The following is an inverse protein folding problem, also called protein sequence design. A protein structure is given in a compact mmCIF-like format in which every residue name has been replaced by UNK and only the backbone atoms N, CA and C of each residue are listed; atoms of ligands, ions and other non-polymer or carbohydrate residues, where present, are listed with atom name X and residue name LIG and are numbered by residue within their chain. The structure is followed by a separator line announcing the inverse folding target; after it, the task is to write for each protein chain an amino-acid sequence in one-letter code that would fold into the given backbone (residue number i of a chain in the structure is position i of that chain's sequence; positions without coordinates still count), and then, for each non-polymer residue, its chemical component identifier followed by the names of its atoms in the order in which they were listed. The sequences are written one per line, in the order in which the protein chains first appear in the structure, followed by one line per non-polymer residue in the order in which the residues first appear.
data_IF_299337601169
#
_entry.id   IF_299337601169
#
_cell.length_a   1.000
_cell.length_b   1.000
_cell.length_c   1.000
_cell.angle_alpha   90.00
_cell.angle_beta   90.00
_cell.angle_gamma   90.00
#
_symmetry.space_group_name_H-M   'P 1'
#
loop_
_entity.id
_entity.type
_entity.pdbx_description
1 polymer ?
#
# COMPACT_ATOMS: atom_id res chain seq x y z
N UNK A 1 -11.38 -17.48 -21.24
CA UNK A 1 -10.81 -16.57 -20.36
C UNK A 1 -9.60 -17.07 -20.41
N UNK A 2 -8.50 -15.46 -20.67
CA UNK A 2 -7.66 -15.32 -20.28
C UNK A 2 -6.69 -16.15 -19.17
N UNK A 3 -5.50 -17.10 -19.17
CA UNK A 3 -5.75 -17.92 -18.12
C UNK A 3 -4.21 -16.94 -17.22
N UNK A 4 -3.81 -16.11 -17.78
CA UNK A 4 -2.88 -14.53 -16.86
C UNK A 4 -3.25 -13.26 -17.57
N UNK A 5 -3.00 -12.46 -16.39
CA UNK A 5 -3.35 -10.96 -16.76
C UNK A 5 -2.59 -10.48 -17.89
N UNK A 6 -2.63 -9.66 -18.31
CA UNK A 6 -1.34 -8.76 -19.35
C UNK A 6 0.03 -8.74 -18.95
N UNK A 7 -0.46 -8.22 -17.14
CA UNK A 7 0.91 -7.62 -16.93
C UNK A 7 1.72 -8.78 -16.89
N UNK A 8 1.09 -10.38 -16.07
CA UNK A 8 1.63 -11.59 -16.06
C UNK A 8 2.26 -12.19 -17.51
N UNK A 9 1.29 -11.85 -18.55
CA UNK A 9 1.60 -12.32 -19.97
C UNK A 9 2.99 -10.97 -20.53
N UNK A 10 3.13 -9.97 -19.98
CA UNK A 10 4.16 -8.92 -20.29
C UNK A 10 5.43 -9.76 -19.74
N UNK A 11 5.03 -10.05 -18.62
CA UNK A 11 6.53 -10.47 -17.50
C UNK A 11 6.81 -11.48 -17.64
N UNK A 12 6.38 -12.44 -18.03
CA UNK A 12 6.42 -14.06 -19.06
C UNK A 12 7.34 -13.87 -20.27
N UNK A 13 6.92 -13.14 -20.91
CA UNK A 13 7.64 -12.55 -22.09
C UNK A 13 9.36 -12.21 -21.82
N UNK A 14 8.97 -11.24 -21.66
CA UNK A 14 10.52 -10.68 -21.30
C UNK A 14 11.24 -11.99 -20.17
N UNK A 15 10.75 -12.52 -19.28
CA UNK A 15 11.48 -13.68 -18.33
C UNK A 15 11.90 -15.05 -19.24
N UNK A 16 10.86 -15.00 -20.49
CA UNK A 16 10.89 -16.85 -21.54
C UNK A 16 12.36 -15.76 -22.44
N UNK A 17 12.85 -14.45 -23.32
CA UNK A 17 13.59 -14.27 -23.83
C UNK A 17 14.86 -14.61 -22.77
N UNK A 18 14.91 -14.37 -21.87
CA UNK A 18 16.06 -15.26 -20.97
C UNK A 18 16.45 -16.39 -20.87
N UNK A 19 15.81 -17.42 -21.46
CA UNK A 19 16.17 -19.00 -22.09
C UNK A 19 16.84 -18.66 -22.81
N UNK A 20 17.77 -20.41 -23.30
CA UNK A 20 18.44 -20.39 -24.61
C UNK A 20 16.80 -21.08 -25.28
N UNK A 21 17.85 -21.38 -26.96
CA UNK A 21 16.75 -21.36 -27.79
C UNK A 21 15.97 -22.81 -27.58
N UNK A 22 17.12 -23.76 -26.93
CA UNK A 22 17.04 -25.27 -27.03
C UNK A 22 15.58 -25.35 -25.75
N UNK A 23 15.99 -24.49 -24.18
CA UNK A 23 15.37 -24.46 -23.35
C UNK A 23 13.84 -24.43 -23.62
N UNK A 24 13.80 -23.18 -24.49
CA UNK A 24 12.68 -22.67 -24.89
C UNK A 24 11.87 -23.51 -25.70
N UNK A 25 12.56 -24.17 -26.84
CA UNK A 25 11.78 -24.86 -27.54
C UNK A 25 11.42 -26.26 -26.28
N UNK A 26 12.31 -26.76 -25.70
CA UNK A 26 11.51 -28.15 -24.79
C UNK A 26 10.60 -27.43 -23.84
N UNK A 27 10.73 -26.46 -23.36
CA UNK A 27 9.77 -25.57 -22.66
C UNK A 27 8.72 -25.53 -23.45
N UNK A 28 8.76 -25.43 -24.91
CA UNK A 28 7.24 -25.00 -25.59
C UNK A 28 6.88 -26.51 -25.80
N UNK A 29 7.37 -27.50 -25.99
CA UNK A 29 6.64 -28.78 -26.28
C UNK A 29 6.33 -29.56 -25.20
N UNK A 30 6.85 -29.11 -23.67
CA UNK A 30 6.39 -29.56 -22.80
C UNK A 30 4.96 -28.89 -22.43
N UNK A 31 4.54 -27.47 -22.49
CA UNK A 31 3.42 -26.83 -22.52
C UNK A 31 2.67 -26.84 -23.19
N UNK A 32 2.76 -27.18 -24.72
CA UNK A 32 1.87 -27.41 -25.65
C UNK A 32 1.74 -29.16 -25.66
N UNK A 33 1.94 -29.99 -25.05
CA UNK A 33 1.87 -31.72 -24.86
C UNK A 33 2.32 -31.92 -26.58
N UNK A 34 3.56 -31.08 -27.14
CA UNK A 34 3.57 -31.71 -29.10
C UNK A 34 2.81 -31.53 -29.28
N UNK A 35 1.39 -30.94 -29.34
CA UNK A 35 0.25 -31.49 -30.44
C UNK A 35 0.38 -30.00 -31.10
N UNK A 36 1.45 -29.21 -31.07
CA UNK A 36 1.62 -27.91 -31.95
C UNK A 36 2.66 -28.02 -32.48
N UNK A 37 2.96 -28.08 -33.84
CA UNK A 37 4.28 -27.58 -34.53
C UNK A 37 4.07 -25.95 -34.58
N UNK A 38 5.26 -25.51 -33.55
CA UNK A 38 5.44 -23.98 -33.62
C UNK A 38 6.97 -24.19 -34.20
N UNK A 39 7.16 -22.65 -34.67
CA UNK A 39 8.71 -22.38 -35.43
C UNK A 39 9.41 -21.53 -34.40
N UNK A 40 10.26 -21.33 -33.87
CA UNK A 40 11.58 -21.20 -32.94
C UNK A 40 11.20 -20.05 -32.68
N UNK A 41 10.74 -18.81 -33.77
CA UNK A 41 10.21 -17.49 -33.56
C UNK A 41 9.07 -17.06 -32.99
N UNK A 42 8.37 -18.65 -32.56
CA UNK A 42 6.54 -18.32 -32.11
C UNK A 42 6.41 -19.26 -30.76
N UNK A 43 7.50 -19.31 -30.44
CA UNK A 43 7.94 -20.41 -28.74
C UNK A 43 7.35 -19.82 -28.09
N UNK A 44 7.60 -18.48 -27.55
CA UNK A 44 6.95 -17.29 -26.77
C UNK A 44 5.91 -17.47 -26.60
N UNK A 45 4.86 -17.04 -27.95
CA UNK A 45 3.79 -16.88 -27.92
C UNK A 45 3.05 -18.21 -27.71
N UNK A 46 3.34 -19.25 -28.18
CA UNK A 46 2.61 -20.37 -27.95
C UNK A 46 3.05 -20.94 -26.29
N UNK A 47 4.11 -20.37 -25.86
CA UNK A 47 4.35 -20.84 -24.29
C UNK A 47 3.11 -20.12 -23.35
N UNK A 48 2.96 -18.57 -23.73
CA UNK A 48 1.94 -18.33 -22.75
C UNK A 48 0.78 -18.52 -23.22
N UNK A 49 0.12 -19.06 -24.53
CA UNK A 49 -1.25 -19.05 -25.05
C UNK A 49 -1.75 -20.45 -24.35
N UNK A 50 -0.98 -21.70 -24.08
CA UNK A 50 -0.81 -22.94 -23.72
C UNK A 50 -0.58 -23.20 -22.18
N UNK A 51 -0.08 -22.19 -21.42
CA UNK A 51 0.09 -22.23 -20.22
C UNK A 51 -1.40 -21.77 -18.80
N UNK A 52 -1.25 -22.75 -18.21
CA UNK A 52 -2.67 -22.57 -17.02
C UNK A 52 -2.02 -21.35 -16.25
N UNK A 53 -1.11 -20.93 -15.82
CA UNK A 53 -0.58 -19.71 -15.37
C UNK A 53 0.42 -19.08 -15.28
N UNK A 54 1.09 -18.30 -14.69
CA UNK A 54 2.27 -17.76 -14.49
C UNK A 54 2.93 -18.54 -13.53
N UNK A 55 2.39 -18.99 -12.24
CA UNK A 55 2.74 -19.62 -10.98
C UNK A 55 3.51 -21.04 -11.86
N UNK A 56 2.16 -22.16 -12.91
CA UNK A 56 2.58 -23.29 -12.97
C UNK A 56 3.84 -22.70 -14.12
N UNK A 57 4.07 -22.09 -14.67
CA UNK A 57 5.07 -21.81 -15.75
C UNK A 57 6.57 -21.88 -14.90
N UNK A 58 6.08 -20.91 -14.11
CA UNK A 58 7.83 -20.41 -13.94
C UNK A 58 8.21 -21.48 -12.27
N UNK A 59 7.34 -22.70 -12.73
CA UNK A 59 7.67 -23.74 -11.51
C UNK A 59 8.09 -24.90 -12.58
N UNK A 60 8.43 -24.73 -14.18
CA UNK A 60 8.59 -25.72 -14.95
C UNK A 60 10.01 -25.99 -14.73
N UNK A 61 10.66 -27.24 -15.15
CA UNK A 61 11.70 -27.34 -14.70
C UNK A 61 12.80 -26.53 -15.86
N UNK A 62 12.45 -26.59 -16.68
CA UNK A 62 13.33 -25.53 -17.70
C UNK A 62 13.80 -24.07 -17.46
N UNK A 63 12.64 -23.09 -16.24
CA UNK A 63 12.42 -22.51 -16.32
C UNK A 63 13.44 -22.08 -14.93
N UNK A 64 14.88 -22.27 -15.24
CA UNK A 64 15.75 -21.89 -13.68
C UNK A 64 15.62 -21.30 -13.10
N UNK A 65 16.23 -21.55 -11.52
CA UNK A 65 16.65 -20.68 -10.36
C UNK A 65 16.94 -19.08 -11.06
N UNK A 66 18.07 -19.47 -11.56
CA UNK A 66 19.04 -18.20 -12.31
C UNK A 66 18.82 -17.44 -13.21
N UNK A 67 17.14 -17.66 -14.27
CA UNK A 67 17.01 -17.05 -15.20
C UNK A 67 15.88 -16.35 -14.04
N UNK A 68 15.00 -16.64 -13.11
CA UNK A 68 14.28 -15.59 -12.61
C UNK A 68 14.83 -14.73 -11.62
N UNK A 69 15.86 -15.13 -11.19
CA UNK A 69 16.54 -14.24 -10.27
C UNK A 69 17.29 -13.37 -11.27
N UNK A 70 17.73 -13.60 -12.58
CA UNK A 70 18.47 -12.72 -13.25
C UNK A 70 16.99 -11.43 -14.08
N UNK A 71 15.90 -12.46 -14.25
CA UNK A 71 14.68 -11.34 -14.34
C UNK A 71 13.86 -10.22 -13.59
N UNK A 72 14.59 -10.73 -12.26
CA UNK A 72 14.14 -9.76 -10.69
C UNK A 72 15.02 -8.39 -10.46
N UNK A 73 16.30 -9.20 -11.41
CA UNK A 73 17.42 -8.06 -11.02
C UNK A 73 17.08 -7.08 -12.04
N UNK A 74 16.88 -7.56 -13.14
CA UNK A 74 16.51 -6.94 -14.83
C UNK A 74 15.63 -6.02 -14.59
N UNK A 75 14.29 -6.27 -14.09
CA UNK A 75 13.43 -5.43 -13.24
C UNK A 75 13.47 -4.50 -12.06
N UNK A 76 14.94 -4.52 -11.34
CA UNK A 76 15.54 -3.40 -10.72
C UNK A 76 15.14 -4.14 -9.16
N UNK A 77 14.44 -5.31 -8.84
CA UNK A 77 13.85 -5.88 -7.83
C UNK A 77 15.44 -6.44 -7.08
N UNK A 78 15.72 -6.16 -6.13
CA UNK A 78 17.17 -7.07 -5.32
C UNK A 78 16.55 -8.23 -4.34
N UNK A 79 17.25 -9.26 -4.40
CA UNK A 79 16.74 -10.17 -3.96
C UNK A 79 18.60 -11.12 -3.71
N UNK A 80 18.35 -11.74 -2.29
CA UNK A 80 19.81 -12.43 -1.89
C UNK A 80 20.43 -13.57 -3.25
N UNK A 81 21.33 -13.32 -3.18
CA UNK A 81 21.57 -14.89 -4.04
C UNK A 81 21.49 -15.88 -3.89
N UNK A 82 21.38 -16.87 -2.89
CA UNK A 82 21.12 -17.57 -1.72
C UNK A 82 19.57 -18.35 -1.83
N UNK A 83 19.12 -17.00 -2.71
CA UNK A 83 17.56 -17.66 -2.72
C UNK A 83 16.74 -18.75 -3.35
N UNK A 84 15.93 -19.46 -2.55
CA UNK A 84 15.42 -20.31 -3.34
C UNK A 84 14.95 -20.13 -4.59
N UNK A 85 14.63 -21.16 -5.48
CA UNK A 85 13.22 -20.73 -6.58
C UNK A 85 11.99 -21.01 -5.90
N UNK A 86 11.34 -21.20 -5.46
CA UNK A 86 9.81 -21.29 -4.64
C UNK A 86 9.55 -19.58 -4.65
N UNK A 87 10.75 -19.45 -3.46
CA UNK A 87 10.86 -17.82 -2.98
C UNK A 87 11.16 -16.82 -4.16
N UNK A 88 11.76 -17.17 -5.24
CA UNK A 88 11.52 -16.17 -6.40
C UNK A 88 10.17 -16.17 -7.27
N UNK A 89 10.19 -17.47 -7.36
CA UNK A 89 8.70 -17.94 -7.96
C UNK A 89 7.33 -16.93 -7.14
N UNK A 90 7.55 -16.28 -6.23
CA UNK A 90 6.20 -15.69 -5.36
C UNK A 90 6.64 -14.53 -5.23
N UNK A 91 7.96 -14.02 -5.19
CA UNK A 91 8.64 -12.79 -5.51
C UNK A 91 8.02 -11.99 -6.80
N UNK A 92 8.05 -12.91 -8.19
CA UNK A 92 7.78 -12.61 -9.24
C UNK A 92 6.50 -12.52 -9.65
N UNK A 93 5.83 -13.37 -9.18
CA UNK A 93 4.26 -13.17 -8.79
C UNK A 93 3.64 -12.15 -8.32
N UNK A 94 4.10 -11.71 -7.17
CA UNK A 94 4.03 -10.64 -6.11
C UNK A 94 4.23 -9.29 -7.37
N UNK A 95 5.37 -8.95 -8.30
CA UNK A 95 5.82 -7.62 -9.03
C UNK A 95 4.53 -8.20 -10.35
N UNK A 96 4.18 -8.85 -10.73
CA UNK A 96 3.20 -9.18 -11.78
C UNK A 96 2.29 -9.08 -11.32
N UNK A 97 1.75 -9.26 -10.51
CA UNK A 97 0.00 -9.06 -9.88
C UNK A 97 -0.07 -7.33 -9.68
N UNK A 98 -1.43 -6.73 -10.51
CA UNK A 98 -1.24 -5.65 -10.24
C UNK A 98 -1.93 -4.87 -8.93
N UNK A 99 -1.66 -6.10 -7.71
CA UNK A 99 -1.24 -6.03 -6.21
C UNK A 99 -0.14 -4.97 -5.77
N UNK A 100 0.46 -4.11 -6.95
CA UNK A 100 1.28 -3.37 -6.00
C UNK A 100 0.36 -3.39 -5.00
N UNK A 101 0.87 -3.51 -3.77
CA UNK A 101 0.34 -3.54 -2.09
C UNK A 101 -0.22 -1.57 -1.96
N UNK A 102 0.01 -0.80 -3.36
CA UNK A 102 -0.24 0.71 -3.13
C UNK A 102 -2.02 0.22 -3.55
N UNK A 103 -2.64 -0.45 -4.69
CA UNK A 103 -3.72 -0.40 -5.07
C UNK A 103 -4.78 -0.27 -3.45
N UNK A 104 -4.05 -1.36 -2.76
CA UNK A 104 -4.59 -1.79 -1.43
C UNK A 104 -4.42 -0.77 -0.40
N UNK A 105 -3.45 -0.33 -0.69
CA UNK A 105 -3.01 1.03 0.55
C UNK A 105 -3.37 2.52 0.46
N UNK A 106 -3.69 2.70 -1.56
CA UNK A 106 -4.41 3.74 -1.31
C UNK A 106 -5.79 3.26 -0.74
N UNK A 107 -6.75 2.52 -1.48
CA UNK A 107 -8.01 1.87 -0.95
C UNK A 107 -8.31 2.47 0.21
N UNK A 108 -7.09 0.90 1.16
CA UNK A 108 -6.88 1.45 2.67
C UNK A 108 -6.93 2.69 3.42
N UNK A 109 -6.06 3.54 2.84
CA UNK A 109 -5.81 5.42 2.91
C UNK A 109 -6.85 5.99 2.90
N UNK A 110 -7.79 6.05 1.85
CA UNK A 110 -9.27 6.49 1.74
C UNK A 110 -10.33 6.43 2.68
N UNK A 111 -10.03 4.79 3.14
CA UNK A 111 -11.05 4.06 3.92
C UNK A 111 -10.68 4.68 5.70
N UNK A 112 -9.48 4.50 5.96
CA UNK A 112 -9.09 4.99 7.26
C UNK A 112 -9.07 6.62 7.44
N UNK A 113 -8.98 7.56 6.60
CA UNK A 113 -9.01 8.83 6.89
C UNK A 113 -10.29 9.21 6.50
N UNK A 114 -11.37 8.79 5.78
CA UNK A 114 -12.98 8.61 5.88
C UNK A 114 -13.37 8.76 7.32
N UNK A 115 -13.19 6.73 7.62
CA UNK A 115 -13.79 6.78 9.01
C UNK A 115 -13.37 7.78 10.23
N UNK A 116 -11.80 7.92 9.97
CA UNK A 116 -10.92 8.97 10.92
C UNK A 116 -11.38 10.11 11.08
N UNK A 117 -11.85 10.99 9.93
CA UNK A 117 -12.48 12.56 9.96
C UNK A 117 -13.61 12.81 10.04
N UNK A 118 -14.43 11.63 9.36
CA UNK A 118 -15.90 11.06 10.32
C UNK A 118 -16.09 11.42 11.91
N UNK A 119 -15.13 9.84 12.29
CA UNK A 119 -15.08 10.39 13.72
C UNK A 119 -14.73 11.22 14.41
N UNK A 120 -13.63 11.96 13.83
CA UNK A 120 -13.09 12.92 14.45
C UNK A 120 -13.68 14.30 14.30
N UNK A 121 -14.54 14.47 13.30
CA UNK A 121 -15.10 16.11 13.18
C UNK A 121 -16.56 15.62 13.73
N UNK A 122 -16.91 14.36 14.30
CA UNK A 122 -18.11 14.36 15.02
C UNK A 122 -18.44 14.83 16.49
N UNK A 123 -17.04 14.86 16.89
CA UNK A 123 -16.60 15.61 18.32
C UNK A 123 -16.98 17.05 18.05
N UNK A 124 -17.15 17.89 16.96
CA UNK A 124 -16.89 18.97 16.84
C UNK A 124 -18.76 19.47 17.30
N UNK A 125 -19.39 20.53 18.65
CA UNK A 125 -20.30 20.23 18.81
C UNK A 125 -21.21 21.49 17.70
N UNK A 126 -20.48 21.89 16.85
CA UNK A 126 -21.30 22.83 15.88
C UNK A 126 -21.36 22.20 14.26
N UNK A 127 -20.97 20.83 14.43
CA UNK A 127 -20.98 20.05 13.16
C UNK A 127 -22.55 19.56 12.52
N UNK A 128 -22.90 19.48 13.76
CA UNK A 128 -24.29 18.86 13.66
C UNK A 128 -24.45 17.18 13.28
N UNK A 129 -23.34 16.47 13.59
CA UNK A 129 -23.31 14.86 13.19
C UNK A 129 -23.55 14.32 14.57
N UNK A 130 -23.69 13.43 14.80
CA UNK A 130 -24.28 12.48 16.25
C UNK A 130 -22.57 12.02 16.62
N UNK A 131 -22.79 12.48 17.69
CA UNK A 131 -21.45 11.99 18.41
C UNK A 131 -20.72 10.62 18.27
N UNK A 132 -19.90 10.06 18.15
CA UNK A 132 -19.32 8.68 17.71
C UNK A 132 -17.96 8.47 18.98
N UNK A 133 -17.78 7.39 19.03
CA UNK A 133 -16.74 6.92 20.12
C UNK A 133 -15.08 7.03 19.69
N UNK A 134 -14.62 8.16 20.28
CA UNK A 134 -13.80 8.70 20.41
C UNK A 134 -13.02 8.44 21.82
N UNK A 135 -11.58 7.28 21.59
CA UNK A 135 -10.74 7.31 23.19
C UNK A 135 -9.71 7.01 22.49
N UNK A 136 -8.73 6.43 23.63
CA UNK A 136 -7.44 5.97 23.82
C UNK A 136 -7.58 4.74 23.20
N UNK A 137 -8.41 4.30 23.01
CA UNK A 137 -8.64 2.61 22.19
C UNK A 137 -8.12 2.57 20.79
N UNK A 138 -8.39 3.52 20.43
CA UNK A 138 -7.88 3.95 18.56
C UNK A 138 -6.06 4.04 18.52
N UNK A 139 -5.50 4.24 19.33
CA UNK A 139 -4.06 4.41 19.59
C UNK A 139 -3.22 3.03 20.29
N UNK A 140 -2.18 2.64 20.00
CA UNK A 140 -1.24 1.78 20.82
C UNK A 140 -0.83 2.72 22.11
N UNK A 141 -0.95 2.18 23.28
CA UNK A 141 -0.34 2.68 24.49
C UNK A 141 0.88 3.59 24.46
N UNK A 142 1.53 3.42 24.00
CA UNK A 142 2.47 4.10 23.85
C UNK A 142 3.02 4.93 22.40
N UNK A 143 1.27 5.60 21.99
CA UNK A 143 1.53 6.49 21.10
C UNK A 143 1.77 8.08 21.20
N UNK A 144 2.45 8.45 19.68
CA UNK A 144 2.97 9.94 20.02
C UNK A 144 2.07 10.81 19.09
N UNK A 145 2.02 11.91 19.60
CA UNK A 145 1.11 13.07 18.58
C UNK A 145 2.48 14.06 18.69
N UNK A 146 2.88 14.70 17.26
CA UNK A 146 3.80 15.58 16.93
C UNK A 146 3.03 16.93 16.54
N UNK A 147 2.34 17.99 17.18
CA UNK A 147 1.44 19.46 16.36
C UNK A 147 3.09 20.23 16.41
N UNK A 148 2.73 20.96 14.63
CA UNK A 148 3.65 21.97 14.29
C UNK A 148 2.34 23.55 14.32
N UNK A 149 2.25 24.28 14.70
CA UNK A 149 1.10 25.24 14.34
C UNK A 149 2.05 26.58 13.55
N UNK A 150 1.82 27.31 12.14
CA UNK A 150 2.37 27.94 11.69
C UNK A 150 1.31 29.28 11.29
N UNK A 151 0.49 29.57 12.14
CA UNK A 151 -0.64 30.99 12.88
C UNK A 151 0.05 31.78 12.93
N UNK A 152 1.25 32.13 12.72
CA UNK A 152 1.90 33.39 13.17
C UNK A 152 2.96 33.13 13.56
N UNK A 153 3.44 33.15 14.40
CA UNK A 153 5.00 32.46 15.33
C UNK A 153 4.77 30.73 15.38
N UNK A 154 6.37 29.68 14.71
CA UNK A 154 5.75 28.65 14.65
C UNK A 154 6.14 28.12 16.05
N UNK A 155 4.93 27.25 16.41
CA UNK A 155 4.50 26.67 17.74
C UNK A 155 5.32 24.87 17.54
N UNK A 156 5.35 24.55 18.53
CA UNK A 156 5.98 23.22 18.40
C UNK A 156 5.44 22.44 19.37
N UNK A 157 4.31 21.67 19.55
CA UNK A 157 3.95 20.41 20.76
C UNK A 157 3.89 19.34 20.58
N UNK A 158 4.69 18.74 21.64
CA UNK A 158 4.66 16.56 21.59
C UNK A 158 3.54 16.03 22.74
N UNK A 159 3.17 15.50 22.66
CA UNK A 159 2.55 14.35 23.50
C UNK A 159 2.38 13.16 23.35
N UNK A 160 3.01 12.27 24.46
CA UNK A 160 3.07 11.08 24.83
C UNK A 160 2.15 10.06 25.32
N UNK A 161 1.89 8.67 24.79
CA UNK A 161 0.91 7.70 25.39
C UNK A 161 -0.82 7.78 25.02
N UNK A 162 -1.68 6.97 24.81
CA UNK A 162 -2.44 6.97 23.95
C UNK A 162 -3.96 7.82 25.05
N UNK A 163 -4.01 8.44 26.15
CA UNK A 163 -4.48 9.44 27.11
C UNK A 163 -4.75 10.49 26.41
N UNK A 164 -3.31 11.16 26.52
CA UNK A 164 -2.84 12.81 26.20
C UNK A 164 -2.60 13.00 24.86
N UNK A 165 -2.63 11.65 23.53
CA UNK A 165 -2.64 11.54 22.43
C UNK A 165 -4.52 12.30 21.88
N UNK A 166 -4.87 11.35 22.47
CA UNK A 166 -6.47 11.25 22.23
C UNK A 166 -7.24 12.62 22.57
N UNK A 167 -6.49 12.89 24.14
CA UNK A 167 -7.14 14.21 24.82
C UNK A 167 -7.05 15.30 23.93
N UNK A 168 -5.86 15.53 23.28
CA UNK A 168 -5.36 16.82 22.71
C UNK A 168 -6.01 16.69 21.20
N UNK A 169 -5.85 15.80 20.86
CA UNK A 169 -7.13 15.67 19.34
C UNK A 169 -8.17 16.19 19.28
N UNK A 170 -8.89 15.61 20.38
CA UNK A 170 -10.02 16.26 20.56
C UNK A 170 -10.59 17.63 20.91
N UNK A 171 -9.54 18.15 21.57
CA UNK A 171 -9.61 19.54 21.88
C UNK A 171 -9.56 20.12 20.90
N UNK A 172 -8.38 20.08 19.34
CA UNK A 172 -8.87 20.99 18.35
C UNK A 172 -10.24 21.09 18.10
N UNK A 173 -11.17 19.86 17.92
CA UNK A 173 -12.28 19.81 17.55
C UNK A 173 -13.39 19.92 18.54
N UNK A 174 -13.32 19.74 19.53
CA UNK A 174 -14.30 20.07 20.91
C UNK A 174 -14.11 21.89 21.07
N UNK A 175 -12.92 21.85 21.45
CA UNK A 175 -12.80 23.06 22.39
C UNK A 175 -12.46 24.40 21.35
N UNK A 176 -11.62 24.41 20.28
CA UNK A 176 -11.23 24.63 19.28
C UNK A 176 -12.04 25.26 18.05
N UNK A 177 -13.07 24.26 17.86
CA UNK A 177 -14.65 24.30 17.18
C UNK A 177 -13.28 23.95 16.16
N UNK A 178 -12.36 23.25 15.17
CA UNK A 178 -11.81 22.96 14.16
C UNK A 178 -12.99 21.76 13.50
N UNK A 179 -13.36 22.22 12.06
CA UNK A 179 -13.51 20.70 11.13
C UNK A 179 -11.95 20.89 10.41
N UNK A 180 -11.92 19.59 10.05
CA UNK A 180 -11.06 19.00 8.78
C UNK A 180 -11.67 18.53 7.72
N UNK A 181 -11.42 19.01 6.53
CA UNK A 181 -11.95 18.62 5.69
C UNK A 181 -10.39 18.30 4.41
N UNK A 182 -10.65 16.32 4.70
CA UNK A 182 -9.46 16.30 3.81
C UNK A 182 -9.32 16.00 2.52
N UNK A 183 -8.48 15.95 1.84
CA UNK A 183 -8.51 15.54 0.49
C UNK A 183 -8.14 14.43 0.03
N UNK A 184 -9.19 13.28 -0.11
CA UNK A 184 -9.01 12.48 -0.57
C UNK A 184 -8.42 11.46 -2.13
N UNK A 185 -8.83 13.14 -2.60
CA UNK A 185 -7.82 12.61 -4.02
C UNK A 185 -6.68 12.37 -4.49
N UNK A 186 -6.00 11.82 -5.28
CA UNK A 186 -4.45 11.20 -5.12
C UNK A 186 -3.58 12.35 -5.45
N UNK A 187 -3.79 13.29 -5.37
CA UNK A 187 -2.86 14.51 -5.21
C UNK A 187 -3.18 14.57 -3.30
N UNK A 188 -3.95 14.86 -2.48
CA UNK A 188 -4.21 15.15 -1.06
C UNK A 188 -3.76 13.52 -0.23
N UNK A 189 -3.84 12.45 -0.78
CA UNK A 189 -3.70 11.42 -0.23
C UNK A 189 -2.43 10.21 -0.76
N UNK A 190 -1.78 10.71 0.33
CA UNK A 190 -0.41 9.43 -0.42
C UNK A 190 -0.10 8.09 0.83
N UNK A 191 0.07 6.88 0.30
CA UNK A 191 0.17 5.47 1.55
C UNK A 191 0.80 5.13 0.94
N UNK A 192 2.48 4.30 2.21
CA UNK A 192 3.14 3.85 1.91
C UNK A 192 3.05 2.65 3.05
N UNK A 193 3.21 1.59 2.75
CA UNK A 193 3.96 0.53 4.01
C UNK A 193 5.42 0.38 3.84
N UNK A 194 5.90 -0.08 4.81
CA UNK A 194 7.04 -0.56 5.95
C UNK A 194 7.06 -1.74 5.61
N UNK A 195 8.57 -2.60 5.49
CA UNK A 195 8.68 -4.18 5.22
C UNK A 195 8.36 -4.82 6.61
N UNK A 196 7.95 -3.66 7.74
CA UNK A 196 7.79 -4.76 8.99
C UNK A 196 6.53 -4.38 9.86
N UNK A 197 5.52 -4.33 8.32
CA UNK A 197 3.82 -4.23 9.11
C UNK A 197 3.41 -2.55 9.13
N UNK A 198 4.60 -1.37 9.36
CA UNK A 198 3.86 -0.33 9.52
C UNK A 198 3.74 0.44 8.24
N UNK A 199 2.38 1.10 8.11
CA UNK A 199 1.44 1.72 6.98
C UNK A 199 1.74 3.28 7.70
N UNK A 200 2.01 4.20 6.56
CA UNK A 200 2.23 5.43 6.72
C UNK A 200 1.04 5.76 5.93
N UNK A 201 0.15 6.72 6.32
CA UNK A 201 -1.15 7.36 5.26
C UNK A 201 -0.50 8.82 5.96
N UNK A 202 -0.25 9.51 4.70
CA UNK A 202 -0.55 11.17 4.66
C UNK A 202 -1.45 12.04 3.51
N UNK A 203 -2.03 13.06 4.26
CA UNK A 203 -3.14 13.59 3.89
C UNK A 203 -2.92 14.97 4.38
N UNK A 204 -3.20 15.53 2.99
CA UNK A 204 -3.50 16.93 3.08
C UNK A 204 -5.15 17.70 2.57
N UNK A 205 -5.30 18.73 3.29
CA UNK A 205 -6.65 19.19 3.41
C UNK A 205 -6.95 20.98 3.76
N UNK A 206 -7.84 21.31 4.06
CA UNK A 206 -8.13 22.40 4.50
C UNK A 206 -9.09 22.06 5.92
N UNK A 207 -8.77 23.49 7.09
CA UNK A 207 -9.33 23.74 8.47
C UNK A 207 -10.51 24.60 8.05
N UNK A 208 -11.66 24.06 8.92
CA UNK A 208 -12.83 25.25 8.43
C UNK A 208 -13.27 25.60 10.47
N UNK A 209 -13.62 26.83 10.29
CA UNK A 209 -14.59 27.02 11.81
C UNK A 209 -15.91 27.78 11.26
N UNK A 210 -17.02 27.00 11.07
CA UNK A 210 -18.45 26.99 10.43
C UNK A 210 -18.54 27.57 8.91
N UNK A 211 -18.39 28.61 8.51
CA UNK A 211 -18.40 28.59 7.23
C UNK A 211 -17.07 29.23 6.61
N UNK A 212 -16.15 29.39 7.51
CA UNK A 212 -14.73 30.08 7.29
C UNK A 212 -13.81 29.30 7.19
N UNK A 213 -13.07 29.16 5.84
CA UNK A 213 -11.71 28.47 5.93
C UNK A 213 -10.91 29.20 6.50
N UNK A 214 -9.76 28.67 7.68
CA UNK A 214 -8.83 29.06 8.19
C UNK A 214 -7.64 28.89 7.50
N UNK A 215 -7.50 28.18 6.85
CA UNK A 215 -6.12 27.28 6.21
C UNK A 215 -6.09 26.03 5.69
N UNK A 216 -5.10 25.49 6.14
CA UNK A 216 -4.63 24.38 5.32
C UNK A 216 -3.84 23.45 6.32
N UNK A 217 -4.21 22.07 6.08
CA UNK A 217 -3.34 21.09 7.39
C UNK A 217 -2.19 20.00 6.72
N UNK A 218 -1.55 19.46 7.00
CA UNK A 218 -0.96 18.16 6.81
C UNK A 218 -0.52 17.20 7.42
N UNK A 219 -1.50 15.95 7.84
CA UNK A 219 -1.25 15.54 8.43
C UNK A 219 -0.58 14.00 8.30
N UNK A 220 0.29 12.99 9.00
CA UNK A 220 0.89 11.49 8.45
C UNK A 220 0.30 10.45 10.18
N UNK A 221 -0.41 9.79 9.74
CA UNK A 221 -0.68 8.81 10.72
C UNK A 221 0.53 7.40 10.79
N UNK A 222 1.11 7.21 11.60
CA UNK A 222 1.29 5.98 11.55
C UNK A 222 0.94 4.46 12.14
N UNK A 223 0.35 4.19 11.11
CA UNK A 223 -0.96 2.60 11.59
C UNK A 223 0.27 1.00 11.51
N UNK A 224 -0.15 0.61 12.54
CA UNK A 224 0.37 -0.31 12.77
C UNK A 224 -0.69 -1.42 13.37
N UNK A 225 -1.01 -2.97 13.01
CA UNK A 225 -2.29 -3.48 13.12
C UNK A 225 -1.96 -4.35 14.53
N UNK A 226 -2.72 -4.22 15.21
CA UNK A 226 -3.34 -4.85 16.81
C UNK A 226 -3.39 -6.74 16.57
N UNK A 227 -2.56 -7.56 16.47
CA UNK A 227 -3.32 -8.41 16.28
C UNK A 227 -4.26 -9.58 17.59
N UNK A 228 -3.63 -8.84 18.67
CA UNK A 228 -5.08 -8.78 19.57
C UNK A 228 -5.71 -9.23 19.39
N UNK A 229 -6.26 -7.76 18.66
CA UNK A 229 -7.78 -7.16 18.54
C UNK A 229 -8.03 -7.32 16.87
N UNK A 230 -8.51 -8.65 16.51
CA UNK A 230 -8.57 -8.97 15.16
C UNK A 230 -8.18 -8.27 13.81
N UNK A 231 -6.59 -8.11 14.19
CA UNK A 231 -6.07 -7.48 13.04
C UNK A 231 -6.45 -6.20 13.08
N UNK A 232 -6.94 -4.97 13.88
CA UNK A 232 -7.40 -3.55 14.04
C UNK A 232 -6.39 -2.75 13.55
N UNK A 233 -6.33 -1.88 13.06
CA UNK A 233 -5.15 -0.63 12.78
C UNK A 233 -5.40 0.01 14.16
N UNK A 234 -4.49 -0.22 14.68
CA UNK A 234 -4.37 1.25 15.65
C UNK A 234 -2.93 2.34 15.14
N UNK A 235 -3.09 3.61 15.45
CA UNK A 235 -2.27 4.97 15.50
C UNK A 235 -1.12 4.68 16.57
N UNK A 236 -0.12 4.63 15.95
CA UNK A 236 1.25 4.36 16.82
C UNK A 236 1.81 5.89 16.96
N UNK A 237 1.73 6.74 15.71
CA UNK A 237 1.98 8.42 15.82
C UNK A 237 1.10 8.90 14.76
N UNK A 238 1.41 10.47 14.99
CA UNK A 238 0.30 11.50 14.31
C UNK A 238 1.30 12.74 14.16
N UNK A 239 1.70 13.03 13.04
CA UNK A 239 2.15 14.28 12.76
C UNK A 239 1.04 15.15 12.08
N UNK A 240 1.03 16.36 12.94
CA UNK A 240 -0.02 17.28 12.17
C UNK A 240 0.66 18.74 12.20
N UNK A 241 0.38 19.34 11.01
CA UNK A 241 1.18 20.22 10.57
C UNK A 241 0.14 21.66 10.24
N UNK A 242 0.16 22.77 11.13
CA UNK A 242 -1.45 23.51 10.49
C UNK A 242 -0.92 24.82 10.20
N UNK A 243 -1.27 25.18 8.89
CA UNK A 243 -0.96 26.71 8.24
C UNK A 243 -1.94 27.17 8.37
N UNK A 244 -2.22 28.69 8.69
CA UNK A 244 -3.76 29.51 9.05
C UNK A 244 -3.14 31.09 8.37
#
# INVERSE_FOLDING_TARGET
MAAMSEKEQSGCRRLLELLSAEDLMALKDTVTNRLISVESTRAVEAIIAYSQSAEELLKRRKVHREVIFQYLAKEGVAVPPNTEKLHLVRRTLALWSDKDGLGDLTALGKEFCRWFYQLFNSLNPTAGLPVQDWGPQHFWGDAKLFILSCTGEQEQDEYYGAELVSRRLSALVWEEKLIFCPNLEQSGLKCLSTPHGLVLVAVAGTIHRENLCLGIFEQVFGLIRDPLEGNRWKMKYVHLKIKG
#
